data_IF_798155647417
#
_entry.id   IF_798155647417
#
_cell.length_a   1.000
_cell.length_b   1.000
_cell.length_c   1.000
_cell.angle_alpha   90.00
_cell.angle_beta   90.00
_cell.angle_gamma   90.00
#
_symmetry.space_group_name_H-M   'P 1'
#
loop_
_entity.id
_entity.type
_entity.pdbx_description
1 polymer ?
#
# COMPACT_ATOMS: atom_id res chain seq x y z
N UNK A 1 3.25 -7.14 -10.63
CA UNK A 1 2.37 -5.52 -10.11
C UNK A 1 2.26 -5.58 -8.89
N UNK A 2 2.22 -5.23 -7.70
CA UNK A 2 0.83 -4.52 -6.76
C UNK A 2 0.38 -3.38 -6.82
N UNK A 3 -0.45 -3.66 -6.59
CA UNK A 3 -1.22 -1.93 -6.11
C UNK A 3 -1.96 -2.22 -4.56
N UNK A 4 -1.56 -0.95 -3.92
CA UNK A 4 -2.33 -0.59 -3.12
C UNK A 4 -3.27 0.93 -2.92
N UNK A 5 -4.49 -0.10 -2.52
CA UNK A 5 -5.50 1.18 -2.61
C UNK A 5 -5.97 1.69 -1.02
N UNK A 6 -5.51 2.93 -0.73
CA UNK A 6 -5.65 3.54 0.81
C UNK A 6 -7.13 3.99 0.81
N UNK A 7 -8.10 3.37 1.50
CA UNK A 7 -9.12 4.22 1.81
C UNK A 7 -9.36 4.28 3.44
N UNK A 8 -10.12 5.93 3.48
CA UNK A 8 -10.64 6.00 4.95
C UNK A 8 -11.74 5.58 5.61
N UNK A 9 -11.57 4.28 6.39
CA UNK A 9 -12.01 3.51 7.04
C UNK A 9 -13.46 4.37 7.38
N UNK A 10 -13.79 5.12 8.24
CA UNK A 10 -15.07 5.85 7.85
C UNK A 10 -15.86 6.19 7.10
N UNK A 11 -15.28 6.35 5.98
CA UNK A 11 -15.95 7.29 4.76
C UNK A 11 -15.98 6.61 3.77
N UNK A 12 -15.50 5.27 3.43
CA UNK A 12 -15.22 4.29 2.39
C UNK A 12 -14.32 5.17 1.37
N UNK A 13 -14.06 6.51 1.37
CA UNK A 13 -13.44 7.19 0.58
C UNK A 13 -12.12 6.97 -0.04
N UNK A 14 -11.67 7.08 -1.11
CA UNK A 14 -10.21 6.79 -0.97
C UNK A 14 -9.33 7.94 -1.02
N UNK A 15 -8.38 7.59 -0.04
CA UNK A 15 -7.08 8.89 0.27
C UNK A 15 -6.07 9.16 -0.90
N UNK A 16 -6.17 10.02 -1.62
CA UNK A 16 -5.09 10.89 -2.39
C UNK A 16 -3.99 11.31 -1.42
N UNK A 17 -2.94 11.44 -1.67
CA UNK A 17 -1.62 11.78 -1.34
C UNK A 17 -0.77 10.83 0.01
N UNK A 18 -1.22 10.22 0.20
CA UNK A 18 -0.62 9.27 1.06
C UNK A 18 1.00 8.42 0.86
N UNK A 19 1.82 8.40 1.73
CA UNK A 19 3.16 7.53 0.92
C UNK A 19 2.94 6.38 1.71
N UNK A 20 3.05 5.46 0.41
CA UNK A 20 3.11 4.19 1.03
C UNK A 20 4.24 3.30 0.33
N UNK A 21 4.88 2.43 1.15
CA UNK A 21 6.18 1.40 0.98
C UNK A 21 5.56 0.09 1.43
N UNK A 22 6.25 -0.73 0.79
CA UNK A 22 6.02 -2.10 0.69
C UNK A 22 7.35 -2.58 2.06
N UNK A 23 7.33 -3.51 3.07
CA UNK A 23 8.17 -4.07 3.55
C UNK A 23 8.65 -5.40 2.77
N UNK A 24 9.14 -5.81 1.73
CA UNK A 24 9.49 -7.41 1.74
C UNK A 24 10.60 -7.90 1.84
N UNK A 25 10.37 -9.02 1.71
CA UNK A 25 12.11 -9.96 2.80
C UNK A 25 13.34 -9.25 1.87
N UNK A 26 13.33 -9.20 0.81
CA UNK A 26 14.37 -8.30 0.40
C UNK A 26 14.60 -6.95 0.79
N UNK A 27 14.10 -6.56 1.99
CA UNK A 27 14.38 -4.79 1.96
C UNK A 27 12.72 -4.17 2.02
N UNK A 28 12.58 -2.68 2.10
CA UNK A 28 11.49 -2.15 2.24
C UNK A 28 11.62 -1.20 0.41
N UNK A 29 10.77 -1.20 0.01
CA UNK A 29 10.40 -0.42 -1.37
C UNK A 29 10.95 1.23 -0.69
N UNK A 30 11.03 2.17 -1.96
CA UNK A 30 10.92 3.64 -1.67
C UNK A 30 9.28 3.61 -1.97
N UNK A 31 9.02 5.02 -1.42
CA UNK A 31 7.50 5.04 -1.10
C UNK A 31 6.89 6.00 -2.31
N UNK A 32 6.00 5.35 -2.34
CA UNK A 32 5.06 5.63 -3.64
C UNK A 32 3.44 6.79 -3.14
N UNK A 33 3.58 7.53 -3.97
CA UNK A 33 2.11 8.40 -3.29
C UNK A 33 1.21 8.07 -4.03
N UNK A 34 -0.17 7.77 -3.49
CA UNK A 34 -1.37 7.55 -3.92
C UNK A 34 -2.30 8.62 -4.83
N UNK A 35 -2.54 8.00 -5.53
CA UNK A 35 -3.40 8.94 -6.85
C UNK A 35 -5.06 9.91 -6.63
N UNK A 36 -5.31 9.92 -7.52
CA UNK A 36 -7.01 10.81 -7.12
C UNK A 36 -7.61 9.44 -6.58
N UNK A 37 -6.87 8.28 -7.16
CA UNK A 37 -8.06 6.59 -6.99
C UNK A 37 -7.36 6.45 -5.31
N UNK A 38 -6.72 6.50 -4.70
CA UNK A 38 -5.98 6.27 -3.65
C UNK A 38 -5.19 4.94 -3.54
N UNK A 39 -4.38 5.00 -4.90
CA UNK A 39 -3.69 4.02 -5.84
C UNK A 39 -2.59 4.15 -5.75
N UNK A 40 -1.35 3.40 -5.42
CA UNK A 40 -0.02 3.33 -5.51
C UNK A 40 0.16 2.04 -5.93
N UNK A 41 1.22 2.22 -6.89
CA UNK A 41 1.57 0.99 -7.58
C UNK A 41 3.14 0.98 -7.52
N UNK A 42 3.35 -0.72 -7.17
CA UNK A 42 4.62 -1.31 -7.41
C UNK A 42 4.83 -2.30 -7.93
N UNK A 43 6.00 -2.02 -8.90
CA UNK A 43 7.04 -3.38 -9.70
C UNK A 43 7.43 -4.62 -8.91
N UNK A 44 6.92 -4.94 -8.30
CA UNK A 44 7.67 -5.65 -7.58
C UNK A 44 6.82 -7.68 -7.45
N UNK A 45 7.33 -8.53 -7.54
CA UNK A 45 6.39 -9.91 -7.74
C UNK A 45 5.76 -10.08 -6.32
N UNK A 46 4.75 -11.08 -6.40
CA UNK A 46 4.01 -10.94 -5.22
C UNK A 46 4.71 -11.59 -4.18
N UNK A 47 4.83 -11.26 -2.97
CA UNK A 47 5.46 -11.88 -1.77
C UNK A 47 4.87 -11.66 -0.62
N UNK A 48 5.08 -12.64 0.78
CA UNK A 48 4.92 -12.41 2.01
C UNK A 48 5.42 -11.00 2.30
N UNK A 49 4.96 -10.03 3.01
CA UNK A 49 5.45 -8.55 3.57
C UNK A 49 4.51 -7.64 3.95
N UNK A 50 4.77 -6.59 4.44
CA UNK A 50 4.10 -5.41 4.91
C UNK A 50 3.67 -4.34 4.16
N UNK A 51 2.94 -3.43 4.40
CA UNK A 51 2.25 -2.08 4.24
C UNK A 51 2.53 -1.09 5.00
N UNK A 52 3.21 0.28 4.75
CA UNK A 52 3.14 1.39 5.56
C UNK A 52 2.44 2.31 4.76
N UNK A 53 1.85 2.94 5.63
CA UNK A 53 0.79 4.39 5.16
C UNK A 53 1.71 5.26 5.74
N UNK A 54 2.57 6.14 5.53
CA UNK A 54 3.05 7.47 5.96
C UNK A 54 3.58 6.96 7.17
N UNK A 55 4.38 5.87 7.19
CA UNK A 55 5.20 5.43 8.08
C UNK A 55 4.72 4.48 9.10
N UNK A 56 3.57 4.51 9.40
CA UNK A 56 2.33 3.27 10.10
C UNK A 56 2.36 2.16 9.52
N UNK A 57 2.19 1.05 10.14
CA UNK A 57 1.86 -0.41 9.66
C UNK A 57 0.67 -0.47 9.70
N UNK A 58 0.53 -0.36 8.24
CA UNK A 58 -1.38 -1.20 8.50
C UNK A 58 -1.39 -2.32 7.54
N UNK A 59 -0.82 -3.16 6.93
CA UNK A 59 -0.92 -4.48 6.56
C UNK A 59 -0.09 -5.78 6.60
N UNK A 60 -0.05 -6.39 6.93
CA UNK A 60 1.21 -7.66 7.26
C UNK A 60 0.54 -8.93 6.00
N UNK A 61 0.63 -9.73 5.71
CA UNK A 61 0.71 -10.65 4.71
C UNK A 61 0.91 -11.19 3.15
N UNK A 62 0.90 -12.05 2.59
CA UNK A 62 0.47 -12.64 1.49
C UNK A 62 0.26 -10.95 0.29
N UNK A 63 1.13 -10.02 -0.36
CA UNK A 63 0.86 -9.33 -0.87
C UNK A 63 0.73 -9.57 -2.20
N UNK A 64 -0.42 -9.34 -3.40
CA UNK A 64 -0.73 -9.96 -4.58
C UNK A 64 -1.55 -8.94 -5.01
N UNK A 65 -1.17 -8.99 -6.66
CA UNK A 65 -2.53 -8.38 -6.97
C UNK A 65 -3.08 -6.95 -6.54
N UNK A 66 -4.61 -6.59 -6.51
CA UNK A 66 -4.46 -4.85 -5.67
C UNK A 66 -4.94 -5.56 -3.75
N UNK A 67 -4.44 -4.77 -3.11
CA UNK A 67 -3.84 -4.50 -1.40
C UNK A 67 -4.92 -3.83 -1.25
N UNK A 68 -6.57 -3.85 -0.22
CA UNK A 68 -6.69 -2.66 -0.15
C UNK A 68 -6.41 -2.34 1.16
N UNK A 69 -6.12 -1.11 1.86
CA UNK A 69 -6.03 -0.87 3.52
C UNK A 69 -6.68 0.17 3.28
N UNK A 70 -7.60 -0.12 5.04
CA UNK A 70 -8.26 0.85 5.79
C UNK A 70 -7.73 1.91 6.94
N UNK A 71 -6.81 3.19 6.82
CA UNK A 71 -6.50 3.85 7.36
C UNK A 71 -7.71 4.87 8.08
#
# INVERSE_FOLDING_TARGET
MISVKVIHRSSGKPIKGKKVALGMPNGVTHGEWTDSEGEAHFDVKPNHGKIFVDGSKEHEGHLSGRVVVYV
#
